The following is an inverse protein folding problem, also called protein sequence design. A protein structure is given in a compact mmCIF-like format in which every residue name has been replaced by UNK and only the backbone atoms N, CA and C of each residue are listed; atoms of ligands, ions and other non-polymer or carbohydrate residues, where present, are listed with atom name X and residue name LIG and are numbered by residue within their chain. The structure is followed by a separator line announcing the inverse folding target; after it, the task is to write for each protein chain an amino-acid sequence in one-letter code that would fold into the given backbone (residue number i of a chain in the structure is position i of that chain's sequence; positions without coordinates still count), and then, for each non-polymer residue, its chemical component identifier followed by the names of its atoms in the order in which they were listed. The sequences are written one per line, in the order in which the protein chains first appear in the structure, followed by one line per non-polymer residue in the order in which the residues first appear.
data_IF_104520741440
#
_entry.id   IF_104520741440
#
_cell.length_a   1.000
_cell.length_b   1.000
_cell.length_c   1.000
_cell.angle_alpha   90.00
_cell.angle_beta   90.00
_cell.angle_gamma   90.00
#
_symmetry.space_group_name_H-M   'P 1'
#
loop_
_entity.id
_entity.type
_entity.pdbx_description
1 polymer ?
#
# COMPACT_ATOMS: atom_id res chain seq x y z
N UNK A 1 2.07 -44.91 -8.41
CA UNK A 1 3.31 -44.22 -8.18
C UNK A 1 2.82 -42.93 -8.35
N UNK A 2 3.28 -42.00 -7.22
CA UNK A 2 2.82 -41.00 -6.97
C UNK A 2 4.01 -40.67 -7.30
N UNK A 3 3.88 -39.30 -8.42
CA UNK A 3 4.76 -38.70 -9.04
C UNK A 3 4.94 -36.87 -7.82
N UNK A 4 5.90 -37.21 -6.99
CA UNK A 4 5.98 -36.12 -5.90
C UNK A 4 6.25 -34.77 -7.03
N UNK A 5 5.25 -34.16 -7.62
CA UNK A 5 5.50 -33.29 -8.34
C UNK A 5 5.96 -32.11 -7.14
N UNK A 6 7.62 -31.83 -7.47
CA UNK A 6 8.10 -31.10 -6.85
C UNK A 6 7.77 -29.60 -7.08
N UNK A 7 6.73 -29.44 -6.03
CA UNK A 7 6.43 -27.78 -5.97
C UNK A 7 7.61 -26.51 -5.94
N UNK A 8 8.35 -26.27 -7.30
CA UNK A 8 9.47 -25.64 -7.43
C UNK A 8 8.46 -24.29 -6.72
N UNK A 9 9.60 -23.39 -5.76
CA UNK A 9 8.81 -22.36 -5.47
C UNK A 9 9.08 -21.48 -6.88
N UNK A 10 8.24 -20.54 -7.15
CA UNK A 10 8.20 -19.84 -8.29
C UNK A 10 9.02 -19.08 -8.13
N UNK A 11 9.47 -18.67 -9.08
CA UNK A 11 10.34 -17.10 -9.45
C UNK A 11 9.63 -15.42 -9.32
N UNK A 12 10.50 -14.91 -8.84
CA UNK A 12 9.53 -13.91 -8.96
C UNK A 12 9.36 -12.92 -10.10
N UNK A 13 9.92 -13.32 -11.78
CA UNK A 13 9.39 -13.37 -12.81
C UNK A 13 8.32 -14.27 -13.24
N UNK A 14 8.10 -15.44 -12.80
CA UNK A 14 7.12 -16.13 -13.04
C UNK A 14 6.00 -15.44 -12.19
N UNK A 15 5.72 -15.22 -11.07
CA UNK A 15 4.71 -14.22 -10.41
C UNK A 15 4.63 -12.96 -11.00
N UNK A 16 5.11 -12.18 -11.71
CA UNK A 16 4.97 -11.26 -12.44
C UNK A 16 3.97 -11.49 -13.65
N UNK A 17 4.83 -12.67 -14.25
CA UNK A 17 4.30 -12.82 -16.01
C UNK A 17 2.78 -13.28 -15.16
N UNK A 18 2.45 -14.42 -14.36
CA UNK A 18 1.71 -14.58 -13.93
C UNK A 18 0.20 -13.28 -13.25
N UNK A 19 1.01 -12.65 -12.72
CA UNK A 19 -0.28 -11.41 -12.23
C UNK A 19 -0.38 -10.42 -13.74
N UNK A 20 0.46 -10.36 -14.36
CA UNK A 20 0.20 -8.95 -15.61
C UNK A 20 -1.15 -10.54 -16.52
N UNK A 21 -0.80 -12.06 -16.86
CA UNK A 21 -1.93 -12.31 -17.97
C UNK A 21 -3.00 -12.60 -17.19
N UNK A 22 -3.06 -12.56 -15.62
CA UNK A 22 -4.15 -11.93 -15.02
C UNK A 22 -5.05 -10.85 -15.41
N UNK A 23 -4.16 -9.89 -15.28
CA UNK A 23 -4.50 -8.30 -15.61
C UNK A 23 -5.16 -8.61 -17.19
N UNK A 24 -4.06 -8.80 -18.04
CA UNK A 24 -4.28 -9.22 -19.50
C UNK A 24 -5.62 -9.68 -19.69
N UNK A 25 -6.11 -10.78 -19.48
CA UNK A 25 -7.60 -11.82 -19.56
C UNK A 25 -8.69 -11.07 -19.05
N UNK A 26 -8.29 -10.24 -17.63
CA UNK A 26 -9.81 -9.41 -17.63
C UNK A 26 -9.63 -7.87 -17.50
N UNK A 27 -8.74 -7.82 -18.49
CA UNK A 27 -8.23 -6.11 -18.77
C UNK A 27 -9.41 -4.98 -18.32
N UNK A 28 -11.00 -5.60 -19.20
CA UNK A 28 -11.71 -4.80 -19.22
C UNK A 28 -12.49 -3.89 -18.12
N UNK A 29 -12.23 -5.19 -16.76
CA UNK A 29 -12.81 -5.18 -15.78
C UNK A 29 -12.07 -4.96 -14.53
N UNK A 30 -10.69 -4.68 -14.97
CA UNK A 30 -9.08 -4.38 -14.32
C UNK A 30 -9.64 -2.91 -14.58
N UNK A 31 -9.48 -2.39 -15.80
CA UNK A 31 -9.63 -1.15 -16.17
C UNK A 31 -10.76 -0.11 -15.12
N UNK A 32 -11.85 -0.94 -15.13
CA UNK A 32 -13.25 -0.40 -15.13
C UNK A 32 -13.11 -0.27 -13.45
N UNK A 33 -12.75 -1.28 -12.90
CA UNK A 33 -12.39 -0.97 -11.46
C UNK A 33 -11.07 -0.09 -10.78
N UNK A 34 -10.63 -0.11 -11.49
CA UNK A 34 -8.73 1.19 -11.25
C UNK A 34 -9.39 2.39 -11.44
N UNK A 35 -10.61 2.45 -12.54
CA UNK A 35 -11.08 3.92 -13.34
C UNK A 35 -12.28 4.27 -11.64
N UNK A 36 -13.10 3.72 -11.71
CA UNK A 36 -14.07 3.78 -10.18
C UNK A 36 -13.29 4.01 -9.46
N UNK A 37 -11.80 3.19 -8.44
CA UNK A 37 -11.21 3.39 -7.48
C UNK A 37 -10.40 4.77 -7.52
N UNK A 38 -9.69 5.11 -8.75
CA UNK A 38 -9.15 6.40 -9.03
C UNK A 38 -10.39 7.14 -8.61
N UNK A 39 -11.94 7.66 -9.33
CA UNK A 39 -12.45 8.68 -8.83
C UNK A 39 -12.90 8.49 -7.40
N UNK A 40 -13.13 7.28 -7.34
CA UNK A 40 -13.39 7.44 -5.58
C UNK A 40 -12.27 7.67 -4.51
N UNK A 41 -11.26 7.64 -4.94
CA UNK A 41 -10.17 8.56 -4.56
C UNK A 41 -9.78 9.64 -4.17
N UNK A 42 -10.30 10.10 -6.09
CA UNK A 42 -10.03 11.89 -6.22
C UNK A 42 -11.62 12.39 -5.80
N UNK A 43 -12.73 11.66 -5.47
CA UNK A 43 -13.77 12.41 -4.48
C UNK A 43 -13.54 12.33 -2.70
N UNK A 44 -12.78 11.55 -2.40
CA UNK A 44 -12.74 11.35 -1.11
C UNK A 44 -11.29 12.59 -0.79
N UNK A 45 -10.74 13.50 -2.16
CA UNK A 45 -9.73 14.16 -1.97
C UNK A 45 -10.03 15.47 -2.38
N UNK A 46 -11.16 15.54 -2.70
CA UNK A 46 -11.71 16.80 -3.30
C UNK A 46 -11.95 17.92 -2.10
N UNK A 47 -12.76 17.24 -1.01
CA UNK A 47 -12.95 18.39 0.20
C UNK A 47 -11.89 18.70 1.12
N UNK A 48 -10.93 17.92 0.56
CA UNK A 48 -9.44 18.83 1.22
C UNK A 48 -8.72 19.53 0.63
N UNK A 49 -8.82 19.54 -0.70
CA UNK A 49 -7.80 20.41 -1.24
C UNK A 49 -8.04 22.15 -1.28
N UNK A 50 -8.82 22.60 -1.24
CA UNK A 50 -9.50 24.00 -0.33
C UNK A 50 -8.71 24.21 1.23
N UNK A 51 -8.85 23.48 2.07
CA UNK A 51 -8.11 23.66 3.24
C UNK A 51 -6.65 23.77 2.96
N UNK A 52 -6.39 22.73 2.87
CA UNK A 52 -4.98 22.42 2.04
C UNK A 52 -4.13 23.81 1.95
N UNK A 53 -4.97 24.11 0.53
CA UNK A 53 -4.40 25.44 -0.31
C UNK A 53 -4.28 26.43 0.96
N UNK A 54 -5.60 26.53 1.33
CA UNK A 54 -5.56 27.89 1.92
C UNK A 54 -4.35 27.62 3.47
N UNK A 55 -3.99 26.82 3.80
CA UNK A 55 -3.13 26.49 4.84
C UNK A 55 -1.56 26.55 4.23
N UNK A 56 -1.54 26.08 3.22
CA UNK A 56 -0.25 26.78 2.18
C UNK A 56 -0.05 28.00 2.17
N UNK A 57 -1.07 28.97 1.58
CA UNK A 57 -1.12 29.94 1.50
C UNK A 57 -0.66 31.01 2.98
N UNK A 58 -1.65 30.37 3.89
CA UNK A 58 -1.81 30.95 4.84
C UNK A 58 -0.45 31.36 5.63
N UNK A 59 0.32 29.87 5.23
CA UNK A 59 1.79 29.25 6.24
C UNK A 59 3.26 30.16 5.51
N UNK A 60 2.92 30.10 4.23
CA UNK A 60 4.07 30.92 3.60
C UNK A 60 4.97 30.16 3.21
N UNK A 61 4.99 28.85 3.49
CA UNK A 61 5.98 27.77 3.77
C UNK A 61 6.98 28.00 5.18
N UNK A 62 6.50 28.59 6.14
CA UNK A 62 7.70 29.25 7.06
C UNK A 62 7.55 28.85 8.21
N UNK A 63 6.19 28.86 9.07
CA UNK A 63 5.78 28.89 10.39
C UNK A 63 5.78 26.98 10.68
N UNK A 64 6.88 26.27 11.15
CA UNK A 64 6.35 25.03 11.86
C UNK A 64 5.13 24.71 12.75
N UNK A 65 4.98 25.55 13.59
CA UNK A 65 4.05 25.72 14.43
C UNK A 65 2.20 25.88 14.21
N UNK A 66 2.73 27.22 13.15
CA UNK A 66 1.13 27.25 12.27
C UNK A 66 0.54 26.23 11.42
N UNK A 67 1.62 25.54 10.99
CA UNK A 67 1.19 24.22 9.94
C UNK A 67 0.69 23.46 10.53
N UNK A 68 1.48 22.93 12.07
CA UNK A 68 1.38 22.21 13.16
C UNK A 68 -0.41 22.35 13.58
N UNK A 69 -0.25 23.42 14.08
CA UNK A 69 -2.02 24.04 14.22
C UNK A 69 -2.89 23.76 13.27
N UNK A 70 -2.82 24.24 12.17
CA UNK A 70 -3.71 24.19 11.33
C UNK A 70 -3.80 22.91 10.52
N UNK A 71 -2.98 22.05 10.80
CA UNK A 71 -3.16 20.30 10.60
C UNK A 71 -3.86 19.71 11.69
N UNK A 72 -3.73 20.26 12.94
CA UNK A 72 -4.64 19.50 14.00
C UNK A 72 -6.34 19.85 13.61
N UNK A 73 -6.62 21.30 12.68
CA UNK A 73 -8.09 21.19 12.63
C UNK A 73 -8.21 20.49 11.32
N UNK A 74 -7.99 20.00 10.81
CA UNK A 74 -7.65 18.83 9.19
C UNK A 74 -7.93 17.40 10.04
N UNK A 75 -7.85 16.98 11.26
CA UNK A 75 -7.62 15.89 11.67
C UNK A 75 -8.83 15.29 11.48
N UNK A 76 -9.95 15.72 11.63
CA UNK A 76 -11.47 15.02 11.91
C UNK A 76 -11.36 14.85 10.36
N UNK A 77 -11.69 15.64 9.44
CA UNK A 77 -11.48 15.45 7.96
C UNK A 77 -10.91 14.60 7.56
N UNK A 78 -9.24 14.49 7.52
CA UNK A 78 -8.72 13.34 7.06
C UNK A 78 -9.11 12.23 7.69
N UNK A 79 -9.73 11.74 8.53
CA UNK A 79 -10.38 10.60 9.17
C UNK A 79 -11.68 10.42 8.84
N UNK A 80 -12.28 11.00 7.69
CA UNK A 80 -13.51 11.22 7.27
C UNK A 80 -12.66 10.14 6.01
N UNK A 81 -11.84 10.89 5.77
CA UNK A 81 -11.32 11.06 4.03
C UNK A 81 -10.44 8.80 4.30
N UNK A 82 -9.93 8.55 5.38
CA UNK A 82 -9.30 7.31 5.69
C UNK A 82 -10.17 6.38 5.62
N UNK A 83 -11.38 6.94 6.44
CA UNK A 83 -12.74 5.64 6.36
C UNK A 83 -13.35 5.78 5.24
N UNK A 84 -13.58 6.59 4.15
CA UNK A 84 -13.94 6.44 2.80
C UNK A 84 -13.01 5.69 2.24
N UNK A 85 -11.94 5.68 2.10
CA UNK A 85 -10.32 5.12 1.66
C UNK A 85 -10.60 3.60 2.08
N UNK A 86 -10.57 3.49 3.03
CA UNK A 86 -10.98 1.92 3.93
C UNK A 86 -12.02 1.41 2.77
N UNK A 87 -13.03 1.89 2.52
CA UNK A 87 -14.22 1.50 2.17
C UNK A 87 -14.06 1.13 0.90
N UNK A 88 -13.69 2.41 0.10
CA UNK A 88 -12.91 1.94 -1.17
C UNK A 88 -12.25 0.94 -1.70
N UNK A 89 -11.33 1.08 -0.94
CA UNK A 89 -10.54 -0.49 -1.19
C UNK A 89 -11.24 -1.27 -0.91
N UNK A 90 -11.78 -1.40 0.14
CA UNK A 90 -12.88 -2.82 0.46
C UNK A 90 -13.52 -3.45 -0.46
N UNK A 91 -14.29 -2.80 -1.50
CA UNK A 91 -14.93 -2.89 -2.11
C UNK A 91 -13.86 -3.59 -3.35
N UNK A 92 -13.10 -2.38 -3.69
CA UNK A 92 -11.96 -2.75 -4.94
C UNK A 92 -11.55 -3.90 -4.77
N UNK A 93 -10.63 -4.20 -3.57
CA UNK A 93 -9.71 -5.12 -3.35
C UNK A 93 -10.44 -6.48 -3.26
N UNK A 94 -12.03 -6.80 -2.85
CA UNK A 94 -12.76 -7.52 -3.07
C UNK A 94 -13.00 -8.35 -4.42
N UNK A 95 -13.97 -6.89 -4.77
CA UNK A 95 -14.12 -7.27 -6.52
C UNK A 95 -13.27 -7.98 -7.21
N UNK A 96 -11.97 -7.33 -7.47
CA UNK A 96 -10.34 -6.83 -8.27
C UNK A 96 -9.94 -8.36 -7.79
N UNK A 97 -9.85 -8.86 -6.49
CA UNK A 97 -9.29 -9.76 -6.03
C UNK A 97 -10.14 -11.25 -6.61
N UNK A 98 -11.19 -11.13 -6.45
CA UNK A 98 -12.34 -12.71 -6.75
C UNK A 98 -12.58 -12.25 -7.96
N UNK A 99 -12.43 -11.15 -8.95
CA UNK A 99 -12.31 -11.63 -10.45
C UNK A 99 -10.95 -11.97 -10.98
N UNK A 100 -10.07 -11.40 -10.47
CA UNK A 100 -8.43 -12.01 -10.57
C UNK A 100 -8.18 -13.34 -10.12
N UNK A 101 -8.82 -13.92 -9.24
CA UNK A 101 -8.68 -15.21 -9.25
C UNK A 101 -9.75 -16.21 -9.73
N UNK A 102 -10.80 -15.54 -10.22
CA UNK A 102 -11.96 -16.96 -10.41
C UNK A 102 -12.81 -16.48 -11.76
N UNK A 103 -12.01 -15.35 -12.16
CA UNK A 103 -12.42 -15.35 -13.88
C UNK A 103 -14.00 -15.10 -13.93
N UNK A 104 -14.40 -14.53 -12.63
CA UNK A 104 -15.99 -14.82 -12.72
C UNK A 104 -16.84 -13.08 -12.04
N UNK A 105 -17.37 -12.38 -12.97
CA UNK A 105 -18.27 -11.27 -12.00
C UNK A 105 -18.41 -11.24 -10.69
N UNK A 106 -18.25 -9.99 -9.95
CA UNK A 106 -18.06 -10.40 -9.13
C UNK A 106 -19.38 -10.10 -7.95
N UNK A 107 -20.58 -10.35 -8.66
CA UNK A 107 -21.82 -10.73 -8.15
C UNK A 107 -22.37 -11.95 -7.07
N UNK A 108 -21.55 -12.17 -6.08
CA UNK A 108 -21.46 -14.15 -5.70
C UNK A 108 -22.06 -13.65 -4.28
N UNK A 109 -22.51 -14.67 -3.87
CA UNK A 109 -23.45 -15.14 -2.03
C UNK A 109 -21.86 -14.34 -1.49
N UNK A 110 -22.30 -13.13 0.19
CA UNK A 110 -21.87 -12.84 0.67
C UNK A 110 -20.45 -11.54 0.37
N UNK A 111 -20.86 -10.90 -0.74
CA UNK A 111 -19.76 -9.93 -1.00
C UNK A 111 -19.72 -8.82 -0.11
N UNK A 112 -20.86 -8.48 0.42
CA UNK A 112 -20.71 -7.54 1.83
C UNK A 112 -20.00 -7.79 2.93
N UNK A 113 -20.23 -9.17 2.95
CA UNK A 113 -19.74 -9.78 4.51
C UNK A 113 -18.37 -10.01 4.30
N UNK A 114 -17.66 -10.27 2.91
CA UNK A 114 -16.23 -10.33 2.92
C UNK A 114 -15.80 -9.05 2.60
N UNK A 115 -16.13 -7.83 1.68
CA UNK A 115 -15.45 -6.68 2.19
C UNK A 115 -16.04 -6.16 3.00
N UNK A 116 -16.59 -6.23 4.18
CA UNK A 116 -16.60 -5.53 5.67
C UNK A 116 -14.91 -6.46 6.33
N UNK A 117 -15.23 -8.23 6.14
CA UNK A 117 -13.97 -8.71 6.67
C UNK A 117 -12.53 -7.66 6.40
N UNK A 118 -12.25 -7.16 5.11
CA UNK A 118 -10.86 -6.86 4.34
C UNK A 118 -11.65 -5.57 4.68
N UNK A 119 -12.31 -4.68 4.81
CA UNK A 119 -12.10 -3.90 5.33
C UNK A 119 -11.76 -3.61 7.15
N UNK A 120 -11.83 -4.25 7.43
CA UNK A 120 -11.31 -5.00 8.98
C UNK A 120 -10.05 -5.06 9.13
N UNK A 121 -9.71 -5.96 7.64
CA UNK A 121 -7.84 -6.22 7.61
C UNK A 121 -7.97 -4.89 7.39
N UNK A 122 -8.14 -3.95 6.41
CA UNK A 122 -7.19 -2.66 6.40
C UNK A 122 -7.12 -1.91 7.63
N UNK A 123 -7.85 -1.54 8.64
CA UNK A 123 -7.97 -1.30 10.14
C UNK A 123 -7.36 -1.64 11.27
N UNK A 124 -6.99 -3.37 10.75
CA UNK A 124 -6.12 -3.66 11.57
C UNK A 124 -4.31 -3.40 11.05
N UNK A 125 -3.90 -3.62 9.50
CA UNK A 125 -3.10 -2.92 8.61
C UNK A 125 -2.73 -1.47 9.97
N UNK A 126 -3.43 -0.89 9.40
CA UNK A 126 -3.30 0.60 10.18
C UNK A 126 -3.13 0.63 11.15
N UNK A 127 -3.45 -0.23 12.17
CA UNK A 127 -3.31 -0.19 13.67
C UNK A 127 -1.60 -0.40 13.58
N UNK A 128 -1.24 -1.52 12.76
CA UNK A 128 0.26 -2.20 12.73
C UNK A 128 1.14 -1.17 12.67
N UNK A 129 0.72 0.09 11.14
CA UNK A 129 1.63 0.71 10.37
C UNK A 129 1.69 1.36 11.72
N UNK A 130 0.97 1.99 12.43
CA UNK A 130 0.67 3.23 13.51
C UNK A 130 2.23 2.10 14.64
N UNK A 131 1.40 1.25 14.88
CA UNK A 131 2.55 0.73 15.78
C UNK A 131 3.84 0.28 15.77
N UNK A 132 4.14 0.23 14.18
CA UNK A 132 5.68 0.01 14.27
C UNK A 132 6.45 1.50 13.61
N UNK A 133 5.36 2.64 13.20
CA UNK A 133 5.48 4.21 12.96
C UNK A 133 6.59 4.65 14.13
N UNK A 134 5.51 4.38 15.08
CA UNK A 134 5.62 5.32 16.12
C UNK A 134 6.96 5.03 16.65
N UNK A 135 7.53 3.79 17.26
CA UNK A 135 8.74 3.58 17.50
C UNK A 135 9.56 3.80 16.17
N UNK A 136 9.64 3.63 15.44
CA UNK A 136 10.47 3.84 14.02
C UNK A 136 10.76 5.47 14.24
N UNK A 137 9.81 6.38 14.47
CA UNK A 137 9.80 7.86 14.67
C UNK A 137 10.66 7.82 15.93
N UNK A 138 10.17 7.53 17.11
CA UNK A 138 10.93 7.72 18.20
C UNK A 138 12.69 7.29 17.94
N UNK A 139 12.54 6.08 17.14
CA UNK A 139 14.52 5.93 16.71
C UNK A 139 15.03 7.08 16.23
N UNK A 140 14.50 7.21 14.99
CA UNK A 140 14.89 8.34 14.27
C UNK A 140 14.86 9.60 15.04
N UNK A 141 14.27 10.28 16.00
CA UNK A 141 14.69 11.80 17.03
C UNK A 141 15.79 10.95 17.88
N UNK A 142 15.99 9.58 18.60
CA UNK A 142 16.76 9.59 19.59
C UNK A 142 18.13 9.18 18.80
N UNK A 143 18.35 8.71 17.69
CA UNK A 143 19.27 8.34 17.11
C UNK A 143 19.77 9.92 16.38
N UNK A 144 18.87 10.62 15.96
CA UNK A 144 19.06 12.13 15.61
C UNK A 144 20.09 12.44 16.92
N UNK A 145 19.63 12.58 18.29
CA UNK A 145 19.92 12.95 19.55
C UNK A 145 21.17 12.54 19.85
N UNK A 146 21.44 11.12 19.87
CA UNK A 146 22.89 10.49 19.96
C UNK A 146 24.26 11.17 18.86
N UNK A 147 23.48 11.35 17.56
CA UNK A 147 24.56 11.96 16.74
C UNK A 147 25.22 13.13 17.11
N UNK A 148 23.97 13.61 17.49
CA UNK A 148 24.26 15.59 18.07
C UNK A 148 25.10 15.60 19.26
N UNK A 149 25.32 14.87 20.13
CA UNK A 149 25.74 14.42 21.29
C UNK A 149 27.32 14.08 20.69
N UNK A 150 27.81 13.22 20.11
CA UNK A 150 28.90 12.63 19.37
C UNK A 150 29.71 13.99 18.26
N UNK A 151 28.69 15.17 18.68
CA UNK A 151 29.41 16.77 17.43
C UNK A 151 29.32 16.48 16.00
N UNK A 152 28.36 15.04 15.62
CA UNK A 152 28.43 14.96 14.13
C UNK A 152 26.90 15.97 13.97
N UNK A 153 27.26 16.84 12.68
CA UNK A 153 26.48 17.47 12.59
C UNK A 153 25.42 17.25 11.76
N UNK A 154 24.20 16.38 11.80
CA UNK A 154 23.59 15.91 11.11
C UNK A 154 22.55 16.65 10.00
N UNK A 155 22.58 18.29 10.25
CA UNK A 155 21.57 19.39 9.93
C UNK A 155 22.73 19.59 8.23
N UNK A 156 23.93 19.05 8.72
CA UNK A 156 25.08 19.13 6.94
C UNK A 156 24.61 18.51 6.19
N UNK A 157 24.67 19.00 4.77
CA UNK A 157 23.81 18.74 3.42
C UNK A 157 24.09 16.97 3.12
N UNK A 158 25.78 16.14 3.62
CA UNK A 158 25.72 15.04 4.06
C UNK A 158 25.29 14.04 4.72
N UNK A 159 25.07 14.65 6.02
CA UNK A 159 24.65 14.32 7.12
C UNK A 159 23.16 13.68 7.09
N UNK A 160 21.94 14.60 6.51
CA UNK A 160 21.06 14.46 6.39
C UNK A 160 20.51 13.22 4.99
N UNK A 161 21.48 13.30 4.33
CA UNK A 161 21.36 11.98 2.90
C UNK A 161 21.26 10.75 3.54
N UNK A 162 22.49 10.80 4.50
CA UNK A 162 22.67 9.71 5.45
C UNK A 162 21.86 8.81 6.30
N UNK A 163 21.42 10.12 6.85
CA UNK A 163 19.99 9.74 7.47
C UNK A 163 18.42 9.22 6.74
N UNK A 164 18.35 9.86 5.82
CA UNK A 164 17.04 9.73 5.12
C UNK A 164 17.14 8.39 4.19
N UNK A 165 18.73 8.03 3.80
CA UNK A 165 18.84 6.55 3.36
C UNK A 165 18.66 5.25 4.55
N UNK A 166 19.25 6.19 5.57
CA UNK A 166 19.17 4.91 6.66
C UNK A 166 17.50 4.22 7.01
N UNK A 167 17.10 5.39 7.04
CA UNK A 167 15.48 6.01 7.57
C UNK A 167 14.44 4.93 6.35
N UNK A 168 14.92 5.36 5.08
CA UNK A 168 14.32 4.69 4.08
C UNK A 168 14.74 3.22 4.12
N UNK A 169 15.91 2.76 3.87
CA UNK A 169 16.27 1.70 4.65
C UNK A 169 15.43 0.80 5.44
N UNK A 170 15.67 0.94 6.30
CA UNK A 170 14.16 0.80 7.86
C UNK A 170 13.00 0.52 7.61
N UNK A 171 12.46 1.61 7.04
CA UNK A 171 11.21 1.57 6.75
C UNK A 171 10.64 0.59 5.74
N UNK A 172 11.73 0.39 5.09
CA UNK A 172 11.59 -0.40 3.79
C UNK A 172 11.46 -2.13 4.22
N UNK A 173 12.70 -2.42 4.95
CA UNK A 173 13.05 -3.62 5.64
C UNK A 173 11.39 -3.70 7.27
N UNK A 174 10.96 -3.09 7.43
CA UNK A 174 9.68 -2.70 8.49
C UNK A 174 8.49 -3.27 7.34
N UNK A 175 8.31 -2.35 6.59
CA UNK A 175 7.22 -1.82 6.26
C UNK A 175 7.05 -2.89 4.51
N UNK A 176 8.18 -3.55 3.73
CA UNK A 176 7.34 -4.43 2.77
C UNK A 176 6.91 -5.51 2.98
N UNK A 177 7.46 -5.99 4.23
CA UNK A 177 6.72 -7.29 4.51
C UNK A 177 5.85 -7.32 5.19
N UNK A 178 5.64 -6.28 5.78
CA UNK A 178 3.77 -6.19 6.58
C UNK A 178 2.79 -5.81 5.01
N UNK A 179 3.28 -5.33 4.04
CA UNK A 179 2.37 -4.35 3.66
C UNK A 179 2.39 -5.31 2.18
N UNK A 180 2.92 -6.51 1.83
CA UNK A 180 3.51 -7.75 1.03
C UNK A 180 1.93 -8.46 1.54
N UNK A 181 2.05 -9.12 3.05
CA UNK A 181 1.69 -9.74 4.30
C UNK A 181 -0.08 -9.06 4.35
N UNK A 182 -0.03 -7.91 4.10
CA UNK A 182 -1.17 -7.25 4.34
C UNK A 182 -2.50 -7.57 2.68
N UNK A 183 -1.55 -7.62 1.83
CA UNK A 183 -2.00 -7.88 0.17
C UNK A 183 -2.61 -8.95 0.37
N UNK A 184 -1.90 -10.23 1.00
CA UNK A 184 -2.18 -11.49 0.74
C UNK A 184 -3.24 -11.86 1.62
N UNK A 185 -3.30 -10.91 3.11
CA UNK A 185 -4.30 -11.59 3.30
C UNK A 185 -5.55 -11.01 3.18
N UNK A 186 -5.39 -9.59 2.42
CA UNK A 186 -6.62 -9.11 2.08
C UNK A 186 -7.47 -9.96 0.57
N UNK A 187 -6.46 -10.54 -0.42
CA UNK A 187 -6.98 -11.39 -0.87
C UNK A 187 -7.34 -12.56 -0.92
N UNK A 188 -7.09 -13.17 0.27
CA UNK A 188 -7.33 -14.60 0.91
C UNK A 188 -8.41 -14.38 1.43
N UNK A 189 -8.62 -13.01 2.50
CA UNK A 189 -9.85 -12.62 2.71
C UNK A 189 -11.09 -12.13 1.62
N UNK A 190 -10.73 -11.67 0.50
CA UNK A 190 -11.76 -11.64 -0.77
C UNK A 190 -12.46 -12.64 -1.57
N UNK A 191 -11.36 -13.85 -1.54
CA UNK A 191 -11.61 -14.99 -1.78
C UNK A 191 -12.45 -16.66 -0.90
N UNK A 192 -12.02 -16.45 0.21
CA UNK A 192 -12.49 -17.32 1.22
C UNK A 192 -13.21 -16.63 2.32
N UNK A 193 -13.20 -15.55 2.44
CA UNK A 193 -13.83 -14.61 3.94
C UNK A 193 -13.00 -14.64 5.21
N UNK A 194 -12.05 -15.57 4.71
CA UNK A 194 -10.84 -15.22 6.27
C UNK A 194 -9.61 -15.21 5.48
N UNK A 195 -8.51 -14.46 6.58
CA UNK A 195 -7.42 -14.96 6.94
C UNK A 195 -6.78 -13.96 8.05
N UNK A 196 -6.59 -14.14 9.36
CA UNK A 196 -5.43 -12.94 9.25
C UNK A 196 -4.20 -12.29 9.26
N UNK A 197 -3.89 -11.18 9.36
CA UNK A 197 -2.23 -10.94 8.99
C UNK A 197 -1.40 -11.50 9.34
N UNK A 198 -1.20 -12.00 10.48
CA UNK A 198 -0.25 -13.07 11.30
C UNK A 198 0.00 -14.17 10.31
N UNK A 199 -1.03 -15.00 10.07
CA UNK A 199 -1.29 -16.22 9.14
C UNK A 199 -0.49 -16.03 7.84
N UNK A 200 -1.05 -14.81 6.96
CA UNK A 200 -0.59 -14.55 5.95
C UNK A 200 0.58 -13.67 5.63
N UNK A 201 1.20 -13.62 6.75
CA UNK A 201 2.67 -13.19 6.94
C UNK A 201 3.77 -14.63 7.35
N UNK A 202 3.37 -15.44 8.15
CA UNK A 202 4.03 -16.59 8.78
C UNK A 202 3.86 -17.41 6.94
N UNK A 203 2.63 -17.45 6.30
CA UNK A 203 2.60 -18.32 5.18
C UNK A 203 3.90 -17.59 4.15
N UNK A 204 3.85 -16.23 4.12
CA UNK A 204 5.05 -15.88 3.14
C UNK A 204 6.57 -15.22 3.88
N UNK A 205 6.83 -15.46 5.32
CA UNK A 205 8.04 -15.87 5.23
C UNK A 205 8.04 -17.10 4.90
N UNK A 206 7.54 -18.23 5.00
CA UNK A 206 7.95 -19.72 4.83
C UNK A 206 8.42 -19.74 3.40
N UNK A 207 7.99 -18.89 2.22
CA UNK A 207 7.69 -19.62 1.01
C UNK A 207 7.54 -18.62 0.38
N UNK A 208 7.18 -17.38 0.51
CA UNK A 208 7.21 -15.67 0.01
C UNK A 208 8.64 -15.26 -0.65
N UNK A 209 9.41 -15.64 -0.62
CA UNK A 209 10.26 -14.96 -0.77
C UNK A 209 10.36 -13.86 -2.18
N UNK A 210 10.36 -15.16 -3.19
CA UNK A 210 9.92 -14.37 -4.37
C UNK A 210 8.99 -13.55 -4.61
N UNK A 211 8.18 -13.80 -4.15
CA UNK A 211 6.44 -12.65 -3.41
C UNK A 211 7.27 -11.70 -2.98
N UNK A 212 8.02 -11.14 -2.28
CA UNK A 212 8.79 -10.58 -1.69
C UNK A 212 9.54 -9.11 -2.76
N UNK A 213 10.31 -10.13 -3.75
CA UNK A 213 11.10 -9.46 -4.61
C UNK A 213 10.22 -8.99 -5.36
N UNK A 214 8.79 -9.44 -6.05
CA UNK A 214 8.41 -9.27 -7.11
C UNK A 214 7.48 -7.99 -6.80
N UNK A 215 7.13 -8.35 -5.02
CA UNK A 215 6.71 -6.98 -4.65
C UNK A 215 7.10 -5.86 -4.67
N UNK A 216 8.27 -5.82 -4.11
CA UNK A 216 9.44 -4.70 -4.42
C UNK A 216 9.67 -4.16 -5.16
N UNK A 217 9.47 -4.94 -6.70
CA UNK A 217 10.28 -4.63 -8.21
C UNK A 217 8.74 -3.49 -8.18
N UNK A 218 7.31 -4.42 -8.10
CA UNK A 218 6.10 -3.27 -8.39
C UNK A 218 6.15 -2.17 -7.48
N UNK A 219 6.79 -2.51 -5.91
CA UNK A 219 6.70 -1.26 -5.35
C UNK A 219 7.56 0.40 -5.82
N UNK A 220 8.81 -0.58 -6.36
CA UNK A 220 10.26 0.76 -6.41
C UNK A 220 9.16 1.16 -7.68
N UNK A 221 8.84 0.43 -9.01
CA UNK A 221 8.07 0.71 -10.07
C UNK A 221 7.43 1.68 -10.28
N UNK A 222 6.23 1.88 -9.53
CA UNK A 222 4.68 2.87 -8.94
C UNK A 222 5.53 3.66 -8.45
N UNK A 223 6.21 3.55 -7.23
CA UNK A 223 7.02 4.62 -6.52
C UNK A 223 7.74 5.58 -7.35
N UNK A 224 8.96 5.09 -8.28
CA UNK A 224 9.46 5.75 -9.19
C UNK A 224 8.61 6.56 -10.12
N UNK A 225 7.50 5.95 -10.82
CA UNK A 225 6.67 6.63 -11.77
C UNK A 225 5.62 7.89 -10.85
N UNK A 226 4.83 7.42 -9.98
CA UNK A 226 4.77 8.66 -8.31
C UNK A 226 5.88 9.72 -8.77
N UNK A 227 6.82 9.90 -8.26
CA UNK A 227 8.29 10.72 -8.07
C UNK A 227 8.65 11.18 -9.46
N UNK A 228 8.29 10.63 -10.46
CA UNK A 228 8.58 10.92 -11.69
C UNK A 228 7.19 11.64 -12.05
N UNK A 229 6.09 11.44 -11.72
CA UNK A 229 4.86 12.19 -11.71
C UNK A 229 5.19 13.55 -10.96
N UNK A 230 5.34 13.70 -9.68
CA UNK A 230 5.25 14.52 -8.81
C UNK A 230 6.41 15.91 -9.69
N UNK A 231 7.75 15.17 -9.72
CA UNK A 231 8.61 15.88 -10.25
C UNK A 231 8.72 16.59 -11.63
N UNK A 232 7.63 16.37 -12.64
CA UNK A 232 7.20 16.87 -13.88
C UNK A 232 5.94 18.01 -13.87
N UNK A 233 5.57 17.58 -13.07
CA UNK A 233 4.04 18.58 -12.46
C UNK A 233 4.53 19.09 -11.33
N UNK A 234 5.37 19.08 -10.40
CA UNK A 234 5.61 20.63 -9.42
C UNK A 234 6.42 21.26 -10.05
N UNK A 235 7.05 21.46 -11.53
CA UNK A 235 8.09 22.38 -11.93
C UNK A 235 7.47 22.93 -12.62
N UNK A 236 6.22 22.75 -13.36
CA UNK A 236 5.34 23.49 -14.59
C UNK A 236 4.34 24.51 -14.47
N UNK A 237 3.54 25.08 -13.04
CA UNK A 237 2.41 25.45 -13.28
C UNK A 237 1.04 24.84 -12.96
N UNK A 238 1.11 23.21 -13.17
CA UNK A 238 0.20 22.79 -13.64
C UNK A 238 -1.32 22.70 -12.30
N UNK A 239 -2.23 22.71 -12.62
CA UNK A 239 -3.43 22.91 -11.71
C UNK A 239 -3.05 21.63 -10.78
N UNK A 240 -3.37 22.21 -9.34
CA UNK A 240 -3.40 20.58 -8.45
C UNK A 240 -4.33 19.90 -8.39
N UNK A 241 -4.98 19.92 -9.57
CA UNK A 241 -6.11 19.10 -9.68
C UNK A 241 -5.89 17.79 -10.79
N UNK A 242 -4.73 18.12 -11.52
CA UNK A 242 -4.53 17.27 -12.81
C UNK A 242 -3.11 15.87 -12.11
N UNK A 243 -2.48 17.13 -11.23
CA UNK A 243 -1.42 16.23 -10.20
C UNK A 243 -2.29 14.72 -9.35
N UNK A 244 -3.36 15.51 -8.85
CA UNK A 244 -4.32 15.07 -7.79
C UNK A 244 -4.99 13.67 -8.82
N UNK A 245 -5.36 14.07 -10.00
CA UNK A 245 -6.08 12.86 -10.72
C UNK A 245 -5.13 11.26 -11.43
N UNK A 246 -3.78 12.45 -11.84
CA UNK A 246 -2.74 11.43 -11.61
C UNK A 246 -2.17 10.61 -10.60
N UNK A 247 -1.88 11.16 -9.69
CA UNK A 247 -1.86 10.24 -8.34
C UNK A 247 -2.96 9.39 -8.53
N UNK A 248 -4.09 9.93 -8.19
CA UNK A 248 -5.19 8.86 -7.70
C UNK A 248 -4.98 7.90 -8.68
N UNK A 249 -4.91 7.65 -10.19
CA UNK A 249 -4.79 6.52 -11.18
C UNK A 249 -3.27 5.87 -10.45
N UNK A 250 -2.06 6.69 -10.88
CA UNK A 250 -0.70 5.35 -10.16
C UNK A 250 -1.41 4.63 -9.29
N UNK A 251 -1.87 5.27 -7.80
CA UNK A 251 -2.20 4.37 -6.85
C UNK A 251 -3.43 3.22 -6.81
N UNK A 252 -4.47 4.13 -8.04
CA UNK A 252 -4.97 2.64 -8.19
C UNK A 252 -4.81 2.05 -8.84
N UNK A 253 -3.75 1.88 -10.19
CA UNK A 253 -3.37 0.92 -10.81
C UNK A 253 -1.95 0.18 -9.91
N UNK A 254 -1.25 0.64 -9.03
CA UNK A 254 -0.38 0.15 -8.07
C UNK A 254 -1.09 -1.03 -7.44
N UNK A 255 -2.04 -0.15 -6.49
CA UNK A 255 -2.90 -1.40 -5.73
C UNK A 255 -3.31 -2.65 -6.27
N UNK A 256 -4.34 -2.43 -7.63
CA UNK A 256 -4.63 -3.47 -8.36
C UNK A 256 -3.67 -4.20 -9.23
N UNK A 257 -2.01 -4.05 -9.17
CA UNK A 257 -0.81 -5.03 -9.80
C UNK A 257 -0.61 -5.42 -8.59
N UNK A 258 -0.27 -4.72 -7.43
CA UNK A 258 -0.02 -5.77 -6.17
C UNK A 258 -0.77 -6.62 -5.67
N UNK A 259 -2.29 -6.68 -5.72
CA UNK A 259 -3.77 -7.48 -5.72
C UNK A 259 -3.25 -8.53 -7.02
N UNK A 260 -2.99 -7.90 -7.98
CA UNK A 260 -2.95 -9.37 -8.88
C UNK A 260 -1.61 -10.23 -8.42
N UNK A 261 -0.45 -9.97 -7.89
CA UNK A 261 0.64 -10.40 -7.33
C UNK A 261 0.07 -11.47 -6.12
N UNK A 262 -0.43 -10.82 -5.71
CA UNK A 262 -1.03 -11.97 -4.12
C UNK A 262 -2.53 -12.76 -4.46
N UNK A 263 -2.95 -12.53 -5.67
CA UNK A 263 -3.75 -13.65 -6.39
C UNK A 263 -2.78 -14.66 -6.88
N UNK A 264 -1.87 -14.54 -7.36
CA UNK A 264 -1.21 -15.44 -8.20
C UNK A 264 0.26 -15.73 -7.08
N UNK A 265 0.39 -15.26 -6.47
CA UNK A 265 1.25 -15.77 -5.11
C UNK A 265 0.34 -16.86 -4.37
N UNK A 266 -1.51 -16.58 -3.65
CA UNK A 266 -2.22 -17.36 -3.20
C UNK A 266 -1.77 -18.98 -3.43
N UNK A 267 -1.99 -19.45 -5.24
CA UNK A 267 -2.12 -20.82 -5.50
C UNK A 267 -0.55 -21.49 -5.10
N UNK A 268 0.36 -20.77 -5.17
CA UNK A 268 1.97 -20.99 -3.89
C UNK A 268 1.91 -21.44 -2.78
N UNK A 269 0.90 -20.71 -1.94
CA UNK A 269 1.31 -20.93 -0.52
C UNK A 269 0.04 -21.71 -0.14
N UNK A 270 0.95 -22.46 1.23
CA UNK A 270 -0.68 -23.68 2.17
C UNK A 270 -1.02 -22.62 3.15
N UNK A 271 -1.99 -22.25 2.77
CA UNK A 271 -2.68 -21.42 4.37
C UNK A 271 -3.40 -22.17 5.30
N UNK A 272 -3.23 -23.74 5.25
CA UNK A 272 -3.60 -24.73 6.13
C UNK A 272 -2.66 -24.86 7.23
N UNK A 273 -3.40 -24.38 8.65
CA UNK A 273 -2.92 -24.35 10.10
C UNK A 273 -1.82 -25.17 10.50
N UNK A 274 -0.69 -24.59 10.69
CA UNK A 274 0.20 -25.62 11.62
C UNK A 274 -0.56 -26.33 12.32
N UNK A 275 -0.36 -27.67 11.70
CA UNK A 275 -0.50 -28.66 12.56
C UNK A 275 -0.48 -28.66 14.05
N UNK A 276 -1.21 -29.10 14.81
CA UNK A 276 -1.39 -28.73 16.47
C UNK A 276 -0.43 -30.00 16.84
N UNK A 277 0.95 -28.73 17.34
CA UNK A 277 1.39 -29.62 18.21
C UNK A 277 1.45 -30.22 19.75
#
# INVERSE_FOLDING_TARGET
MSETATTEEPTAGDLLRGAFARISRESQIFLVLVGLYAVANILLYLPLLEPLRAIREATGGGDPAAIQEAGKRLLGPFLILIIGAIIAFGFFATLWGRAAALGRPAAGDGLFGRALAVMWRTVAFIGWAILLGVPLFLFVILFQAVLGLVGINVQAAGGKLIMQVIVAIIAILLYLPLSSAFQLAVVETAIEGRTPIHLAFQAMMRQGRAYLLAFFVVALIFGLAGFVWDQLFTDEGIPTRLSMIGSAIFNSLGAGVMLALAVEMRGHLDFRRPERI
#
